data_IF_649883563135
#
_entry.id   IF_649883563135
#
_cell.length_a   1.000
_cell.length_b   1.000
_cell.length_c   1.000
_cell.angle_alpha   90.00
_cell.angle_beta   90.00
_cell.angle_gamma   90.00
#
_symmetry.space_group_name_H-M   'P 1'
#
loop_
_entity.id
_entity.type
_entity.pdbx_description
1 polymer ?
#
# COMPACT_ATOMS: atom_id res chain seq x y z
N UNK A 1 -11.82 13.29 31.93
CA UNK A 1 -11.46 14.31 30.88
C UNK A 1 -9.84 13.97 30.33
N UNK A 2 -8.74 14.28 31.41
CA UNK A 2 -7.34 13.58 30.70
C UNK A 2 -7.29 12.89 30.72
N UNK A 3 -7.60 11.43 30.74
CA UNK A 3 -7.60 9.87 30.22
C UNK A 3 -8.31 9.97 28.43
N UNK A 4 -9.25 10.58 28.56
CA UNK A 4 -9.41 10.43 27.64
C UNK A 4 -8.57 11.66 26.20
N UNK A 5 -8.11 13.06 26.52
CA UNK A 5 -7.34 13.72 25.87
C UNK A 5 -5.39 12.87 25.94
N UNK A 6 -5.20 12.19 26.70
CA UNK A 6 -4.24 11.03 26.94
C UNK A 6 -4.26 9.94 25.95
N UNK A 7 -5.66 9.36 25.61
CA UNK A 7 -5.63 8.29 24.62
C UNK A 7 -5.51 9.03 23.07
N UNK A 8 -5.97 10.17 23.01
CA UNK A 8 -5.72 10.93 21.84
C UNK A 8 -5.03 11.48 21.89
N UNK A 9 -3.89 11.40 22.28
CA UNK A 9 -2.46 11.87 22.34
C UNK A 9 -1.54 11.13 21.59
N UNK A 10 -1.73 9.64 22.79
CA UNK A 10 -1.12 8.66 22.24
C UNK A 10 -1.87 7.52 21.82
N UNK A 11 -2.15 7.26 20.80
CA UNK A 11 -3.36 6.73 19.88
C UNK A 11 -2.51 4.96 20.07
N UNK A 12 -2.90 4.13 20.86
CA UNK A 12 -2.54 2.55 20.54
C UNK A 12 -2.09 1.99 19.35
N UNK A 13 -0.94 1.37 19.56
CA UNK A 13 -0.16 1.14 18.12
C UNK A 13 -1.34 -0.13 17.59
N UNK A 14 -1.60 -1.24 18.50
CA UNK A 14 -2.56 -1.73 17.84
C UNK A 14 -4.19 -1.65 16.91
N UNK A 15 -4.67 0.07 17.23
CA UNK A 15 -5.10 0.27 16.05
C UNK A 15 -5.00 1.08 14.91
N UNK A 16 -3.61 1.60 14.53
CA UNK A 16 -2.89 1.11 13.50
C UNK A 16 -2.69 -0.16 12.62
N UNK A 17 -2.03 -1.08 13.48
CA UNK A 17 -1.96 -2.59 12.87
C UNK A 17 -3.49 -2.93 12.11
N UNK A 18 -4.48 -2.96 13.05
CA UNK A 18 -5.97 -3.20 12.36
C UNK A 18 -6.12 -2.48 11.46
N UNK A 19 -5.93 -0.98 11.21
CA UNK A 19 -5.94 -0.34 9.92
C UNK A 19 -5.59 -0.51 8.66
N UNK A 20 -3.93 -0.85 9.35
CA UNK A 20 -2.69 -1.36 8.15
C UNK A 20 -3.46 -2.73 7.75
N UNK A 21 -3.66 -3.75 8.90
CA UNK A 21 -4.36 -4.93 8.27
C UNK A 21 -5.68 -4.79 7.33
N UNK A 22 -6.51 -3.95 7.81
CA UNK A 22 -8.15 -4.02 6.55
C UNK A 22 -7.36 -3.64 5.38
N UNK A 23 -6.73 -2.63 5.36
CA UNK A 23 -6.13 -1.87 4.03
C UNK A 23 -5.86 -3.06 3.26
N UNK A 24 -4.72 -3.27 3.80
CA UNK A 24 -3.76 -4.88 3.39
C UNK A 24 -4.78 -6.03 2.67
N UNK A 25 -5.61 -6.21 3.15
CA UNK A 25 -6.43 -7.08 2.79
C UNK A 25 -7.69 -6.65 1.88
N UNK A 26 -8.02 -5.36 1.95
CA UNK A 26 -8.84 -5.47 0.97
C UNK A 26 -7.70 -4.63 -0.55
N UNK A 27 -7.15 -4.36 -0.14
CA UNK A 27 -5.87 -4.37 -1.46
C UNK A 27 -5.37 -5.98 -2.20
N UNK A 28 -5.59 -6.84 -1.15
CA UNK A 28 -5.40 -8.09 -1.70
C UNK A 28 -6.71 -8.77 -2.16
N UNK A 29 -7.84 -8.31 -1.67
CA UNK A 29 -9.38 -8.57 -2.21
C UNK A 29 -9.06 -7.58 -3.72
N UNK A 30 -8.77 -6.76 -3.86
CA UNK A 30 -8.84 -6.14 -4.79
C UNK A 30 -8.24 -7.01 -6.02
N UNK A 31 -6.69 -6.63 -5.89
CA UNK A 31 -5.76 -7.41 -6.82
C UNK A 31 -6.63 -8.41 -7.69
N UNK A 32 -7.09 -9.76 -6.27
CA UNK A 32 -8.04 -10.81 -6.86
C UNK A 32 -9.39 -10.60 -7.52
N UNK A 33 -9.88 -9.72 -7.25
CA UNK A 33 -11.33 -9.43 -8.00
C UNK A 33 -11.63 -8.77 -8.70
N UNK A 34 -10.36 -7.59 -9.08
CA UNK A 34 -10.86 -6.99 -10.43
C UNK A 34 -10.51 -7.23 -11.63
N UNK A 35 -10.97 -7.07 -12.65
CA UNK A 35 -10.53 -7.31 -14.03
C UNK A 35 -9.83 -6.30 -14.65
N UNK A 36 -10.25 -5.31 -14.42
CA UNK A 36 -9.72 -3.86 -14.82
C UNK A 36 -8.33 -3.99 -13.81
N UNK A 37 -7.46 -3.40 -15.16
CA UNK A 37 -5.50 -3.30 -15.00
C UNK A 37 -5.68 -2.44 -14.50
N UNK A 38 -6.41 -1.08 -14.17
CA UNK A 38 -5.84 0.18 -13.37
C UNK A 38 -6.66 0.12 -12.00
N UNK A 39 -7.39 -0.50 -11.88
CA UNK A 39 -7.74 -0.78 -10.95
C UNK A 39 -7.38 -2.13 -9.68
N UNK A 40 -6.42 -2.94 -10.38
CA UNK A 40 -5.76 -3.75 -10.13
C UNK A 40 -4.31 -2.95 -9.92
N UNK A 41 -3.57 -1.80 -10.37
CA UNK A 41 -2.78 -1.05 -10.13
C UNK A 41 -3.06 -0.41 -8.63
N UNK A 42 -4.15 0.18 -8.41
CA UNK A 42 -4.68 1.12 -7.31
C UNK A 42 -4.90 0.57 -6.53
N UNK A 43 -5.08 -1.26 -6.38
CA UNK A 43 -5.15 -2.00 -5.16
C UNK A 43 -3.69 -2.80 -4.80
N UNK A 44 -2.77 -2.24 -5.91
CA UNK A 44 -0.89 -2.95 -5.42
C UNK A 44 -0.71 -1.41 -4.43
N UNK A 45 -1.04 -0.49 -4.82
CA UNK A 45 -0.72 0.71 -4.26
C UNK A 45 -1.40 1.20 -2.97
N UNK A 46 -2.64 0.29 -3.05
CA UNK A 46 -3.19 0.53 -1.45
C UNK A 46 -2.22 -0.69 -0.45
N UNK A 47 -2.05 -1.76 -1.12
CA UNK A 47 -1.51 -2.67 -0.07
C UNK A 47 -0.01 -2.38 0.39
N UNK A 48 0.73 -1.37 -0.55
CA UNK A 48 1.87 -0.51 -0.61
C UNK A 48 1.76 0.55 0.78
N UNK A 49 0.67 1.11 0.57
CA UNK A 49 0.36 2.21 1.52
C UNK A 49 -0.26 1.47 3.12
N UNK A 50 -0.82 0.76 3.22
CA UNK A 50 -1.03 -0.43 3.87
C UNK A 50 0.61 -0.65 5.08
N UNK A 51 1.34 -1.23 4.31
CA UNK A 51 2.62 -1.33 4.71
C UNK A 51 3.11 -0.46 5.05
N UNK A 52 2.91 0.51 4.51
CA UNK A 52 3.60 2.39 4.60
C UNK A 52 3.65 2.48 6.53
N UNK A 53 2.05 2.46 6.34
CA UNK A 53 1.42 2.95 7.35
C UNK A 53 1.61 2.23 8.97
N UNK A 54 2.15 0.69 8.97
CA UNK A 54 2.53 0.04 9.31
C UNK A 54 3.97 0.13 10.07
N UNK A 55 5.09 0.59 8.98
CA UNK A 55 6.09 1.00 9.50
C UNK A 55 6.05 2.46 9.98
N UNK A 56 5.19 3.44 9.70
CA UNK A 56 5.25 4.45 10.52
C UNK A 56 4.60 4.74 12.01
N UNK A 57 3.73 3.53 12.23
CA UNK A 57 3.11 2.86 13.32
C UNK A 57 4.44 2.57 14.36
N UNK A 58 5.09 1.41 13.79
CA UNK A 58 6.38 0.97 14.75
C UNK A 58 7.11 1.85 14.92
N UNK A 59 7.59 2.52 13.90
CA UNK A 59 8.42 4.05 13.80
C UNK A 59 8.71 5.02 15.36
N UNK A 60 7.05 5.14 15.64
CA UNK A 60 6.65 5.93 16.27
C UNK A 60 6.68 5.69 17.69
N UNK A 61 6.47 4.25 17.96
CA UNK A 61 6.11 3.26 19.04
C UNK A 61 7.68 2.61 19.59
N UNK A 62 7.99 2.62 18.74
CA UNK A 62 10.11 2.20 19.03
C UNK A 62 10.46 3.76 19.28
N UNK A 63 10.31 4.98 19.15
CA UNK A 63 10.72 6.39 19.49
C UNK A 63 10.17 6.56 20.67
N UNK A 64 8.60 6.35 20.70
CA UNK A 64 8.21 6.08 22.48
C UNK A 64 8.97 5.40 23.66
N UNK A 65 9.22 4.07 23.04
CA UNK A 65 9.79 3.64 23.85
C UNK A 65 11.41 3.76 24.28
N UNK A 66 12.11 4.66 23.60
CA UNK A 66 13.18 5.02 23.74
C UNK A 66 14.39 4.50 23.22
N UNK A 67 14.19 3.80 22.00
CA UNK A 67 14.49 3.03 20.93
C UNK A 67 15.69 4.24 20.07
N UNK A 68 17.14 3.35 19.97
CA UNK A 68 17.98 4.25 19.14
C UNK A 68 17.55 4.47 17.73
N UNK A 69 16.77 3.29 17.36
CA UNK A 69 16.63 3.33 16.11
C UNK A 69 15.29 3.88 15.34
N UNK A 70 14.65 4.54 15.88
CA UNK A 70 13.07 4.36 15.65
C UNK A 70 12.77 5.05 14.55
N UNK A 71 13.91 5.69 14.27
CA UNK A 71 13.68 6.87 12.41
C UNK A 71 14.26 5.13 11.34
N UNK A 72 13.89 4.06 11.66
CA UNK A 72 14.19 2.93 10.48
C UNK A 72 13.05 3.02 9.71
N UNK A 73 11.55 3.14 10.48
CA UNK A 73 10.27 3.03 9.56
C UNK A 73 10.08 3.84 8.61
N UNK A 74 10.37 5.31 9.75
CA UNK A 74 10.06 6.27 8.48
C UNK A 74 11.23 6.86 7.16
N UNK A 75 12.54 5.81 7.44
CA UNK A 75 13.25 5.39 6.08
C UNK A 75 12.38 4.80 5.13
N UNK A 76 12.35 3.50 5.34
CA UNK A 76 11.98 2.40 4.69
C UNK A 76 10.54 3.37 3.83
N UNK A 77 9.70 3.56 5.03
CA UNK A 77 8.48 4.08 4.05
C UNK A 77 8.89 4.91 2.65
N UNK A 78 9.66 5.99 2.90
CA UNK A 78 10.61 7.19 1.84
C UNK A 78 10.64 6.06 0.78
N UNK A 79 11.55 4.96 0.95
CA UNK A 79 11.63 3.63 0.13
C UNK A 79 10.84 3.46 -0.63
N UNK A 80 9.66 3.05 -0.06
CA UNK A 80 8.87 2.61 -0.65
C UNK A 80 7.62 2.73 -1.05
N UNK A 81 7.53 4.48 -1.21
CA UNK A 81 7.03 6.01 -1.74
C UNK A 81 7.54 6.28 -3.21
N UNK A 82 8.98 5.57 -2.94
CA UNK A 82 10.01 5.98 -3.94
C UNK A 82 9.51 4.88 -5.43
N UNK A 83 9.70 3.76 -4.73
CA UNK A 83 8.96 2.65 -5.43
C UNK A 83 8.13 2.11 -6.21
N UNK A 84 7.09 2.96 -5.17
CA UNK A 84 5.53 2.65 -5.84
C UNK A 84 5.79 3.61 -6.82
N UNK A 85 6.68 5.02 -6.76
CA UNK A 85 6.08 6.08 -8.03
C UNK A 85 6.71 5.53 -9.10
N UNK A 86 7.94 4.55 -9.18
CA UNK A 86 8.49 4.29 -9.97
C UNK A 86 7.71 3.26 -11.03
N UNK A 87 7.41 2.02 -10.03
CA UNK A 87 6.36 1.10 -10.44
C UNK A 87 4.80 1.41 -11.19
N UNK A 88 4.03 2.72 -10.54
CA UNK A 88 3.34 2.81 -11.45
C UNK A 88 3.51 3.41 -12.47
N UNK A 89 5.04 4.40 -12.88
CA UNK A 89 4.95 5.17 -14.02
C UNK A 89 5.48 3.68 -15.27
N UNK A 90 6.21 2.82 -14.49
CA UNK A 90 6.55 1.48 -15.34
C UNK A 90 5.21 1.09 -16.21
N UNK A 91 4.44 0.37 -15.09
CA UNK A 91 3.26 -0.04 -15.20
C UNK A 91 2.28 0.53 -16.00
N UNK A 92 1.81 1.55 -15.79
CA UNK A 92 1.13 2.94 -16.38
C UNK A 92 1.14 2.78 -18.33
N UNK A 93 2.83 3.16 -18.17
CA UNK A 93 3.70 2.79 -19.46
C UNK A 93 3.62 1.25 -20.40
N UNK A 94 3.40 0.47 -19.67
CA UNK A 94 3.14 -1.16 -20.05
C UNK A 94 1.39 -1.01 -20.18
N UNK A 95 0.50 -0.83 -19.40
CA UNK A 95 -0.76 -0.56 -20.00
C UNK A 95 -1.29 0.17 -21.14
N UNK A 96 -0.31 1.10 -21.23
CA UNK A 96 -0.79 2.48 -22.85
C UNK A 96 -0.21 1.51 -23.60
N UNK A 97 0.68 1.49 -23.86
CA UNK A 97 1.51 0.16 -24.33
C UNK A 97 0.45 -1.17 -25.08
N UNK A 98 0.12 -1.92 -24.13
CA UNK A 98 -0.73 -3.04 -24.44
C UNK A 98 -2.39 -2.39 -24.85
N UNK A 99 -2.89 -1.24 -24.01
CA UNK A 99 -3.82 -0.71 -24.72
C UNK A 99 -4.15 -0.38 -26.43
N UNK A 100 -3.15 0.38 -26.81
CA UNK A 100 -2.84 0.41 -28.54
C UNK A 100 -2.85 -0.38 -29.13
N UNK A 101 -2.75 -1.56 -28.63
CA UNK A 101 -2.50 -3.28 -29.13
C UNK A 101 -3.64 -3.86 -29.24
N UNK A 102 -4.58 -4.04 -28.28
CA UNK A 102 -5.32 -4.68 -27.98
C UNK A 102 -6.85 -4.14 -27.47
N UNK A 103 -6.50 -2.70 -27.48
CA UNK A 103 -7.82 -1.38 -27.23
C UNK A 103 -8.66 -1.78 -26.23
N UNK A 104 -7.92 -2.70 -25.25
CA UNK A 104 -8.76 -2.89 -24.22
C UNK A 104 -7.95 -3.02 -22.53
N UNK A 105 -8.93 -2.70 -21.54
CA UNK A 105 -8.16 -2.48 -20.06
C UNK A 105 -8.46 -3.85 -19.11
N UNK A 106 -9.42 -4.50 -19.77
CA UNK A 106 -9.46 -5.76 -19.06
C UNK A 106 -8.81 -7.24 -19.13
N UNK A 107 -8.07 -7.67 -17.97
CA UNK A 107 -7.44 -8.39 -17.98
C UNK A 107 -7.29 -10.37 -18.57
N UNK A 108 -8.77 -9.96 -18.49
CA UNK A 108 -9.11 -11.31 -19.44
C UNK A 108 -9.37 -11.50 -20.54
N UNK A 109 -9.38 -10.37 -20.96
CA UNK A 109 -8.90 -10.38 -22.51
C UNK A 109 -7.80 -10.42 -23.10
N UNK A 110 -6.41 -10.43 -22.43
CA UNK A 110 -5.35 -10.64 -22.70
C UNK A 110 -4.67 -12.15 -22.31
N UNK A 111 -5.23 -13.22 -23.38
CA UNK A 111 -5.18 -14.62 -23.47
C UNK A 111 -4.17 -14.86 -24.48
N UNK A 112 -3.84 -14.43 -24.59
CA UNK A 112 -2.71 -15.17 -26.31
C UNK A 112 -1.74 -16.29 -26.25
N UNK A 113 -1.26 -16.32 -25.07
CA UNK A 113 -0.74 -17.17 -24.47
C UNK A 113 -1.55 -18.46 -23.55
N UNK A 114 -3.05 -18.04 -23.85
CA UNK A 114 -3.40 -19.37 -23.41
C UNK A 114 -3.25 -20.90 -24.75
N UNK A 115 -3.12 -22.52 -24.25
CA UNK A 115 -3.02 -23.24 -25.08
C UNK A 115 -4.69 -23.57 -25.42
#
# INVERSE_FOLDING_TARGET
MNAVVEGIKNPDLSKFLVIGALLFVIGVAGVLTRRNIIVIFMSIELILNAANLNFIAFSRYLQDAGSMNAVAGQVFTVFIIVVAAAEAAIGLGIVIALYRNKETIFIDRIDLLKW
#
